data_IF_096928265467
#
_entry.id   IF_096928265467
#
_cell.length_a   1.000
_cell.length_b   1.000
_cell.length_c   1.000
_cell.angle_alpha   90.00
_cell.angle_beta   90.00
_cell.angle_gamma   90.00
#
_symmetry.space_group_name_H-M   'P 1'
#
loop_
_entity.id
_entity.type
_entity.pdbx_description
1 polymer ?
#
# COMPACT_ATOMS: atom_id res chain seq x y z
N UNK A 1 9.02 -15.40 -6.03
CA UNK A 1 9.79 -14.67 -5.22
C UNK A 1 9.43 -14.91 -4.02
N UNK A 2 9.62 -15.86 -3.23
CA UNK A 2 9.61 -15.90 -1.65
C UNK A 2 9.98 -15.39 -0.67
N UNK A 3 10.62 -14.78 -0.61
CA UNK A 3 11.78 -13.81 -0.28
C UNK A 3 11.84 -12.42 -0.08
N UNK A 4 10.80 -11.94 0.89
CA UNK A 4 10.86 -10.03 0.71
C UNK A 4 12.08 -9.70 1.00
N UNK A 5 13.31 -10.30 1.74
CA UNK A 5 14.53 -9.20 1.83
C UNK A 5 14.75 -8.68 0.48
N UNK A 6 14.91 -10.11 -0.11
CA UNK A 6 15.62 -10.11 -1.51
C UNK A 6 14.37 -9.76 -2.40
N UNK A 7 12.99 -9.38 -2.14
CA UNK A 7 12.01 -8.36 -2.89
C UNK A 7 13.00 -6.75 -2.65
N UNK A 8 13.14 -6.43 -1.30
CA UNK A 8 13.30 -5.05 -0.95
C UNK A 8 14.88 -4.83 -1.56
N UNK A 9 15.71 -5.97 -1.81
CA UNK A 9 17.05 -6.00 -2.06
C UNK A 9 16.83 -5.26 -3.54
N UNK A 10 16.30 -6.32 -4.98
CA UNK A 10 16.20 -6.05 -6.13
C UNK A 10 15.48 -5.00 -6.24
N UNK A 11 14.49 -4.15 -5.22
CA UNK A 11 13.85 -2.93 -5.20
C UNK A 11 14.34 -1.70 -5.34
N UNK A 12 15.47 -1.35 -4.13
CA UNK A 12 16.26 -0.37 -3.30
C UNK A 12 17.58 -0.34 -4.15
N UNK A 13 18.32 -1.15 -4.57
CA UNK A 13 19.50 -1.31 -5.57
C UNK A 13 19.28 -0.69 -6.93
N UNK A 14 18.65 -0.39 -7.94
CA UNK A 14 18.75 0.19 -8.85
C UNK A 14 18.24 1.66 -8.67
N UNK A 15 17.09 1.87 -8.08
CA UNK A 15 16.90 2.90 -7.40
C UNK A 15 18.14 3.99 -6.34
N UNK A 16 18.60 3.28 -5.73
CA UNK A 16 20.20 3.94 -4.86
C UNK A 16 21.28 3.98 -6.10
N UNK A 17 21.45 3.65 -6.93
CA UNK A 17 22.56 3.66 -8.03
C UNK A 17 21.89 5.00 -8.82
N UNK A 18 20.76 5.12 -9.45
CA UNK A 18 19.74 5.69 -10.32
C UNK A 18 19.99 7.48 -9.75
N UNK A 19 19.40 7.44 -8.24
CA UNK A 19 19.66 8.87 -7.42
C UNK A 19 20.89 9.70 -6.91
N UNK A 20 22.07 8.55 -6.99
CA UNK A 20 23.51 9.00 -6.66
C UNK A 20 24.21 9.27 -7.98
N UNK A 21 23.65 8.77 -9.19
CA UNK A 21 23.94 8.94 -10.64
C UNK A 21 23.49 10.52 -10.83
N UNK A 22 22.63 10.59 -10.28
CA UNK A 22 21.41 11.76 -10.72
C UNK A 22 21.96 13.17 -9.81
N UNK A 23 22.51 12.77 -8.80
CA UNK A 23 23.20 14.06 -7.91
C UNK A 23 24.48 14.05 -7.93
N UNK A 24 25.20 13.40 -9.06
CA UNK A 24 27.03 12.93 -9.56
C UNK A 24 27.58 12.44 -8.27
N UNK A 25 27.14 11.61 -7.22
CA UNK A 25 27.38 11.30 -5.70
C UNK A 25 27.76 9.72 -5.67
N UNK A 26 28.81 9.43 -4.84
CA UNK A 26 28.48 7.72 -4.33
C UNK A 26 28.32 7.67 -2.81
N UNK A 27 27.83 6.57 -2.53
CA UNK A 27 27.78 6.24 -0.86
C UNK A 27 26.25 5.49 -0.65
N UNK A 28 25.92 5.61 0.27
CA UNK A 28 24.48 4.74 0.76
C UNK A 28 23.76 6.01 0.42
N UNK A 29 22.57 5.62 -0.23
CA UNK A 29 21.22 6.26 -0.16
C UNK A 29 20.11 6.26 0.91
N UNK A 30 19.65 4.99 0.84
CA UNK A 30 19.58 4.55 2.61
C UNK A 30 19.78 4.88 3.67
N UNK A 31 19.18 5.24 4.53
CA UNK A 31 19.60 5.19 5.93
C UNK A 31 20.18 3.21 6.67
N UNK A 32 19.56 2.36 5.91
CA UNK A 32 19.77 1.29 6.69
C UNK A 32 19.03 -0.30 6.06
N UNK A 33 18.37 -1.10 6.89
CA UNK A 33 17.50 -1.78 6.55
C UNK A 33 16.00 -1.67 6.43
N UNK A 34 15.41 -2.27 5.51
CA UNK A 34 14.05 -1.69 5.93
C UNK A 34 13.14 -2.36 6.67
N UNK A 35 12.58 -1.92 7.59
CA UNK A 35 11.34 -2.46 8.84
C UNK A 35 10.57 -3.00 8.33
N UNK A 36 10.01 -4.22 8.96
CA UNK A 36 8.51 -5.14 8.48
C UNK A 36 8.11 -5.53 9.26
N UNK A 37 6.74 -5.05 9.18
CA UNK A 37 5.78 -5.16 10.46
C UNK A 37 4.36 -6.18 9.94
N UNK A 38 4.27 -6.93 10.89
CA UNK A 38 3.23 -8.17 10.36
C UNK A 38 2.14 -7.75 10.58
N UNK A 39 1.13 -7.58 9.48
CA UNK A 39 -0.57 -6.77 10.32
C UNK A 39 -1.38 -8.18 10.01
N UNK A 40 -1.57 -8.42 11.39
CA UNK A 40 -2.46 -9.63 12.00
C UNK A 40 -3.92 -9.83 12.05
N UNK A 41 -4.23 -8.88 11.67
CA UNK A 41 -5.96 -8.66 11.72
C UNK A 41 -6.18 -7.55 10.78
N UNK A 42 -7.83 -7.47 10.48
CA UNK A 42 -8.37 -6.23 9.61
C UNK A 42 -8.22 -4.73 10.16
N UNK A 43 -8.49 -4.77 11.91
CA UNK A 43 -8.48 -3.40 12.40
C UNK A 43 -7.10 -3.03 12.32
N UNK A 44 -5.89 -3.88 12.18
CA UNK A 44 -4.93 -3.25 12.01
C UNK A 44 -4.34 -3.22 10.85
N UNK A 45 -4.80 -3.36 9.58
CA UNK A 45 -4.64 -3.51 8.00
C UNK A 45 -5.72 -2.31 7.56
N UNK A 46 -6.98 -2.03 8.42
CA UNK A 46 -7.31 -0.44 8.35
C UNK A 46 -6.74 0.75 8.83
N UNK A 47 -6.21 0.37 10.06
CA UNK A 47 -5.16 2.18 10.55
C UNK A 47 -4.00 2.00 9.72
N UNK A 48 -3.46 0.88 8.99
CA UNK A 48 -2.23 0.66 8.25
C UNK A 48 -2.77 1.54 7.10
N UNK A 49 -3.35 1.29 6.43
CA UNK A 49 -3.41 1.71 5.12
C UNK A 49 -4.09 3.06 5.39
N UNK A 50 -4.99 3.92 6.13
CA UNK A 50 -4.97 4.99 6.70
C UNK A 50 -3.78 5.60 6.82
N UNK A 51 -3.21 5.15 7.88
CA UNK A 51 -2.05 5.78 8.17
C UNK A 51 -1.12 5.99 6.65
N UNK A 52 -0.71 5.14 6.18
CA UNK A 52 -0.10 5.42 4.97
C UNK A 52 -0.66 6.54 3.86
N UNK A 53 -1.82 6.28 3.51
CA UNK A 53 -2.44 7.40 2.96
C UNK A 53 -2.86 8.83 3.24
N UNK A 54 -2.46 8.88 4.94
CA UNK A 54 -2.21 9.98 5.17
C UNK A 54 -1.25 10.70 5.52
N UNK A 55 -0.07 9.53 5.25
CA UNK A 55 1.24 10.45 5.51
C UNK A 55 1.83 11.61 4.75
N UNK A 56 1.42 11.64 3.41
CA UNK A 56 1.83 13.10 2.90
C UNK A 56 0.77 14.11 3.50
N UNK A 57 -0.04 14.39 4.13
CA UNK A 57 -1.09 14.96 5.12
C UNK A 57 0.11 15.50 6.33
N UNK A 58 0.00 13.72 6.67
CA UNK A 58 0.88 14.63 8.29
C UNK A 58 2.19 15.27 8.21
N UNK A 59 2.74 15.03 6.63
CA UNK A 59 4.39 15.43 6.45
C UNK A 59 4.11 17.04 5.51
N UNK A 60 2.86 17.60 5.81
CA UNK A 60 2.45 18.71 5.29
C UNK A 60 3.06 18.67 4.04
N UNK A 61 3.02 18.03 3.25
CA UNK A 61 3.22 17.78 1.77
C UNK A 61 2.19 18.39 0.85
N UNK A 62 1.00 17.58 1.67
CA UNK A 62 -0.53 18.22 0.95
C UNK A 62 -1.92 18.30 2.27
N UNK A 63 -2.67 18.90 1.71
CA UNK A 63 -3.93 19.86 2.87
C UNK A 63 -4.92 18.71 2.74
N UNK A 64 -4.98 17.63 1.90
CA UNK A 64 -6.23 16.57 2.07
C UNK A 64 -5.52 15.52 0.93
N UNK A 65 -6.06 14.15 1.08
CA UNK A 65 -5.99 13.06 0.48
C UNK A 65 -6.14 12.91 -1.08
N UNK A 66 -6.89 14.17 -1.29
CA UNK A 66 -7.40 14.57 -2.55
C UNK A 66 -6.08 15.14 -3.22
N UNK A 67 -5.17 15.76 -3.39
CA UNK A 67 -3.90 16.40 -3.13
C UNK A 67 -2.74 15.91 -3.17
N UNK A 68 -2.88 14.15 -2.49
CA UNK A 68 -1.06 13.07 -2.47
C UNK A 68 -1.09 12.26 -3.59
N UNK A 69 -0.76 12.90 -4.94
CA UNK A 69 -0.74 11.95 -5.90
C UNK A 69 0.15 10.57 -5.82
N UNK A 70 0.75 10.06 -4.80
CA UNK A 70 1.45 9.50 -4.89
C UNK A 70 0.95 8.46 -3.54
N UNK A 71 -0.58 8.44 -3.74
CA UNK A 71 -0.90 7.50 -2.59
C UNK A 71 -1.92 6.73 -3.27
N UNK A 72 -2.52 5.48 -2.63
CA UNK A 72 -3.72 4.42 -3.41
C UNK A 72 -4.56 5.20 -2.97
N UNK A 73 -4.89 6.01 -2.12
CA UNK A 73 -6.02 6.79 -1.60
C UNK A 73 -6.52 7.36 -3.29
N UNK A 74 -5.04 8.68 -3.50
CA UNK A 74 -5.40 9.22 -4.34
C UNK A 74 -5.75 8.58 -5.90
N UNK A 75 -4.76 7.63 -6.25
CA UNK A 75 -5.91 6.93 -7.55
C UNK A 75 -6.90 6.46 -7.38
N UNK A 76 -7.65 6.06 -6.28
CA UNK A 76 -9.13 5.30 -6.11
C UNK A 76 -9.97 6.69 -6.67
N UNK A 77 -9.81 7.89 -5.86
CA UNK A 77 -10.44 8.78 -5.85
C UNK A 77 -10.80 9.11 -7.15
N UNK A 78 -9.46 9.29 -7.73
CA UNK A 78 -9.66 10.21 -9.49
C UNK A 78 -9.90 8.93 -10.41
N UNK A 79 -9.73 7.90 -10.08
CA UNK A 79 -10.85 6.68 -10.48
C UNK A 79 -11.72 6.63 -10.55
N UNK A 80 -12.70 7.46 -9.19
CA UNK A 80 -13.91 7.53 -9.55
C UNK A 80 -14.28 8.67 -10.27
N UNK A 81 -13.66 9.52 -10.27
CA UNK A 81 -14.02 10.57 -11.21
C UNK A 81 -13.63 9.99 -12.34
N UNK A 82 -13.16 8.91 -13.20
CA UNK A 82 -13.19 8.35 -14.14
C UNK A 82 -11.48 8.59 -15.18
N UNK A 83 -10.65 9.07 -14.24
CA UNK A 83 -9.93 9.85 -15.07
C UNK A 83 -9.14 7.67 -15.14
N UNK A 84 -8.06 8.17 -16.00
CA UNK A 84 -7.45 7.00 -16.47
C UNK A 84 -5.68 7.42 -16.59
N UNK A 85 -4.58 6.17 -16.36
CA UNK A 85 -3.00 6.30 -16.47
C UNK A 85 -2.76 5.69 -17.86
N UNK A 86 -1.69 5.73 -18.20
CA UNK A 86 -0.99 4.84 -18.66
C UNK A 86 -0.43 3.40 -17.44
N UNK A 87 -0.96 2.24 -18.91
CA UNK A 87 -0.62 1.09 -18.11
C UNK A 87 0.97 1.20 -18.02
N UNK A 88 1.95 1.06 -16.94
CA UNK A 88 3.16 0.02 -16.86
C UNK A 88 3.23 -1.61 -17.09
N UNK A 89 1.85 -2.12 -16.95
CA UNK A 89 1.76 -3.53 -17.19
C UNK A 89 2.79 -4.23 -18.53
N UNK A 90 3.42 -5.12 -18.31
CA UNK A 90 3.80 -5.46 -19.60
C UNK A 90 3.27 -6.50 -20.46
N UNK A 91 2.67 -6.76 -21.52
CA UNK A 91 2.33 -8.14 -22.13
C UNK A 91 3.44 -9.00 -22.24
N UNK A 92 3.98 -10.01 -21.44
CA UNK A 92 4.85 -10.70 -21.28
C UNK A 92 4.55 -11.63 -22.76
N UNK A 93 4.75 -10.90 -23.52
CA UNK A 93 4.97 -12.56 -24.44
C UNK A 93 6.49 -13.20 -24.84
N UNK A 94 6.45 -14.86 -24.72
CA UNK A 94 7.57 -15.51 -24.94
C UNK A 94 7.95 -15.44 -26.32
N UNK A 95 9.13 -14.64 -25.92
CA UNK A 95 10.20 -14.86 -27.99
C UNK A 95 11.28 -16.17 -27.76
N UNK A 96 10.99 -16.97 -28.69
CA UNK A 96 12.13 -17.82 -28.77
C UNK A 96 13.31 -17.21 -28.34
N UNK A 97 14.17 -18.22 -27.77
CA UNK A 97 15.40 -18.01 -27.40
C UNK A 97 16.43 -17.10 -28.90
N UNK A 98 16.19 -17.84 -29.62
CA UNK A 98 17.10 -17.59 -31.27
C UNK A 98 17.08 -16.49 -32.00
N UNK A 99 15.39 -16.24 -31.66
CA UNK A 99 14.66 -14.39 -32.13
C UNK A 99 15.39 -13.90 -31.69
N UNK A 100 15.05 -13.30 -30.12
CA UNK A 100 15.74 -12.61 -29.21
C UNK A 100 17.13 -12.64 -29.45
N UNK A 101 18.07 -13.46 -29.48
CA UNK A 101 19.66 -13.48 -30.02
C UNK A 101 20.08 -12.65 -31.31
N UNK A 102 19.22 -13.05 -32.34
CA UNK A 102 19.38 -12.40 -33.30
C UNK A 102 18.90 -10.70 -33.71
N UNK A 103 18.06 -10.59 -33.03
CA UNK A 103 17.21 -9.36 -32.30
C UNK A 103 18.25 -8.51 -31.65
N UNK A 104 19.16 -8.87 -30.89
CA UNK A 104 20.27 -8.10 -29.98
C UNK A 104 21.48 -7.80 -30.93
N UNK A 105 21.63 -9.06 -32.25
CA UNK A 105 22.80 -8.46 -32.77
C UNK A 105 22.97 -7.69 -34.02
N UNK A 106 21.45 -7.75 -34.23
CA UNK A 106 21.20 -6.81 -35.84
C UNK A 106 20.61 -5.49 -35.16
N UNK A 107 20.06 -5.45 -34.17
CA UNK A 107 19.79 -4.36 -34.13
C UNK A 107 20.69 -2.95 -33.05
N UNK A 108 21.31 -2.08 -34.23
CA UNK A 108 22.35 -0.55 -33.26
C UNK A 108 22.07 -0.87 -32.03
N UNK A 109 22.74 -0.32 -31.18
CA UNK A 109 23.07 -0.32 -29.82
C UNK A 109 22.19 1.28 -29.67
N UNK A 110 22.14 2.65 -30.18
CA UNK A 110 21.10 3.71 -29.99
C UNK A 110 19.58 3.22 -30.52
N UNK A 111 19.36 1.68 -31.36
CA UNK A 111 17.83 1.74 -31.55
C UNK A 111 17.73 1.47 -30.40
N UNK A 112 18.40 0.17 -29.92
CA UNK A 112 17.80 -0.20 -29.03
C UNK A 112 17.86 0.43 -27.78
N UNK A 113 18.39 1.67 -27.53
CA UNK A 113 18.24 2.27 -26.32
C UNK A 113 16.98 3.16 -26.27
N UNK A 114 16.98 3.51 -27.85
CA UNK A 114 15.04 4.28 -27.71
C UNK A 114 14.33 3.65 -27.98
N UNK A 115 14.16 2.23 -28.10
CA UNK A 115 12.60 1.24 -28.20
C UNK A 115 13.11 0.96 -26.76
N UNK A 116 14.01 0.77 -26.05
CA UNK A 116 14.19 1.09 -24.70
C UNK A 116 13.34 1.92 -23.37
N UNK A 117 13.66 3.00 -23.62
CA UNK A 117 13.22 4.25 -23.51
C UNK A 117 11.58 4.40 -23.65
N UNK A 118 11.48 3.69 -25.34
CA UNK A 118 9.99 3.77 -25.24
C UNK A 118 9.17 3.04 -24.38
N UNK A 119 9.95 1.69 -24.29
CA UNK A 119 8.58 0.55 -24.12
C UNK A 119 8.86 0.87 -22.69
N UNK A 120 9.87 2.06 -21.69
CA UNK A 120 9.96 1.87 -20.61
C UNK A 120 8.40 3.30 -20.27
N UNK A 121 7.89 3.63 -20.70
CA UNK A 121 7.05 4.70 -20.25
C UNK A 121 5.35 4.01 -20.55
N UNK A 122 5.30 3.66 -21.61
CA UNK A 122 4.04 2.83 -21.94
C UNK A 122 3.88 1.27 -22.69
N UNK A 123 4.44 0.29 -22.01
CA UNK A 123 5.20 -0.77 -22.69
C UNK A 123 3.74 -1.23 -23.78
N UNK A 124 2.41 -1.77 -23.65
CA UNK A 124 1.44 -2.16 -24.38
C UNK A 124 0.41 -0.74 -24.76
N UNK A 125 0.69 0.76 -24.73
CA UNK A 125 0.01 1.98 -25.72
C UNK A 125 -1.78 2.00 -24.35
N UNK A 126 -1.84 1.18 -23.80
CA UNK A 126 -3.14 0.59 -23.09
C UNK A 126 -2.93 1.91 -22.02
N UNK A 127 -4.50 2.63 -21.99
CA UNK A 127 -5.31 3.46 -20.64
C UNK A 127 -5.85 2.36 -20.07
N UNK A 128 -5.55 2.21 -18.66
CA UNK A 128 -5.68 1.98 -17.43
C UNK A 128 -6.92 2.53 -16.54
N UNK A 129 -8.01 2.57 -15.45
CA UNK A 129 -8.28 3.17 -14.60
C UNK A 129 -6.95 3.41 -13.99
N UNK A 130 -7.45 4.66 -12.84
CA UNK A 130 -6.11 5.04 -12.43
C UNK A 130 -6.12 3.44 -11.05
N UNK A 131 -6.89 3.01 -10.91
CA UNK A 131 -6.71 2.14 -9.46
C UNK A 131 -7.15 0.91 -9.99
N UNK A 132 -6.93 0.49 -11.47
CA UNK A 132 -6.87 -0.72 -12.08
C UNK A 132 -5.87 -2.07 -11.61
N UNK A 133 -4.75 -0.98 -10.87
CA UNK A 133 -3.18 -1.71 -10.88
C UNK A 133 -3.18 -2.16 -9.29
N UNK A 134 -3.90 -1.49 -8.25
CA UNK A 134 -4.15 -1.86 -6.94
C UNK A 134 -5.36 -2.90 -6.62
N UNK A 135 -5.01 -4.02 -6.02
CA UNK A 135 -6.20 -4.51 -5.33
C UNK A 135 -7.42 -3.59 -5.13
N UNK A 136 -8.70 -4.63 -5.00
CA UNK A 136 -9.66 -4.24 -4.78
C UNK A 136 -9.67 -4.00 -3.49
N UNK A 137 -10.40 -2.76 -3.07
CA UNK A 137 -10.50 -2.70 -1.32
C UNK A 137 -11.44 -3.45 -0.90
N UNK A 138 -12.74 -3.22 -1.00
CA UNK A 138 -13.63 -3.88 0.02
C UNK A 138 -13.81 -5.42 -0.68
N UNK A 139 -13.70 -6.55 0.39
CA UNK A 139 -13.47 -7.70 0.40
C UNK A 139 -15.08 -8.37 0.09
N UNK A 140 -15.41 -9.12 -0.85
CA UNK A 140 -16.52 -9.85 -1.46
C UNK A 140 -17.02 -10.28 0.05
N UNK A 141 -18.09 -10.27 0.55
CA UNK A 141 -18.83 -10.86 1.72
C UNK A 141 -19.05 -12.38 1.55
N UNK A 142 -19.36 -12.70 0.28
CA UNK A 142 -19.13 -14.59 -0.04
C UNK A 142 -17.96 -15.06 -0.37
N UNK A 143 -17.22 -14.60 -0.30
CA UNK A 143 -15.53 -15.20 -0.26
C UNK A 143 -14.88 -15.08 0.87
N UNK A 144 -14.19 -16.30 1.19
CA UNK A 144 -13.77 -16.72 2.16
C UNK A 144 -11.94 -16.40 2.05
N UNK A 145 -11.26 -15.55 3.11
CA UNK A 145 -10.00 -15.65 3.19
C UNK A 145 -9.00 -16.26 2.64
N UNK A 146 -9.39 -17.70 2.24
CA UNK A 146 -8.73 -18.66 1.67
C UNK A 146 -9.05 -18.93 0.15
N UNK A 147 -9.96 -18.35 -0.10
CA UNK A 147 -10.29 -18.55 -2.20
C UNK A 147 -9.26 -17.35 -2.79
N UNK A 148 -8.92 -18.28 -3.83
CA UNK A 148 -8.33 -17.44 -4.78
C UNK A 148 -8.52 -16.51 -5.84
N UNK A 149 -8.33 -15.65 -5.81
CA UNK A 149 -9.41 -14.80 -7.03
C UNK A 149 -8.36 -13.79 -7.76
N UNK A 150 -7.82 -14.42 -8.85
CA UNK A 150 -6.79 -13.97 -9.62
C UNK A 150 -7.36 -12.95 -10.85
N UNK A 151 -6.62 -11.79 -11.01
CA UNK A 151 -6.88 -10.90 -11.93
C UNK A 151 -6.43 -11.64 -13.15
N UNK A 152 -7.18 -10.78 -14.33
CA UNK A 152 -6.96 -12.12 -15.64
C UNK A 152 -6.44 -11.13 -16.21
N UNK A 153 -6.19 -9.91 -16.15
CA UNK A 153 -5.80 -8.53 -16.88
C UNK A 153 -4.21 -8.07 -16.70
N UNK A 154 -3.58 -9.06 -16.26
CA UNK A 154 -2.26 -8.92 -15.74
C UNK A 154 -1.96 -7.09 -15.16
N UNK A 155 -2.96 -6.81 -14.40
CA UNK A 155 -2.71 -5.53 -14.13
C UNK A 155 -2.30 -5.27 -12.44
N UNK A 156 -2.43 -6.67 -11.48
CA UNK A 156 -2.36 -6.97 -10.19
C UNK A 156 -2.36 -8.62 -9.83
N UNK A 157 -2.42 -8.65 -8.87
CA UNK A 157 -2.22 -10.25 -8.52
C UNK A 157 -3.59 -11.01 -8.51
N UNK A 158 -4.36 -9.95 -7.48
CA UNK A 158 -5.49 -10.73 -6.74
C UNK A 158 -7.14 -9.41 -7.04
N UNK A 159 -8.32 -10.22 -7.49
CA UNK A 159 -9.41 -9.58 -7.34
C UNK A 159 -10.15 -9.54 -6.50
N UNK A 160 -9.72 -9.95 -5.40
CA UNK A 160 -10.28 -10.37 -3.75
C UNK A 160 -11.46 -9.13 -3.23
N UNK A 161 -9.89 -8.27 -3.24
CA UNK A 161 -10.43 -7.38 -1.96
C UNK A 161 -9.58 -7.58 -0.68
N UNK A 162 -9.49 -6.29 0.48
CA UNK A 162 -8.69 -6.98 1.50
C UNK A 162 -9.10 -6.08 3.22
N UNK A 163 -10.29 -5.65 2.64
CA UNK A 163 -11.37 -4.41 4.05
C UNK A 163 -12.73 -5.12 3.69
N UNK A 164 -13.59 -5.55 4.71
CA UNK A 164 -14.66 -5.73 5.05
C UNK A 164 -15.56 -4.31 4.64
N UNK A 165 -14.90 -3.58 4.55
CA UNK A 165 -15.23 -1.65 4.60
C UNK A 165 -15.32 -1.53 2.88
N UNK A 166 -16.67 -0.58 2.99
CA UNK A 166 -16.87 -0.02 1.17
C UNK A 166 -15.62 0.99 0.93
N UNK A 167 -15.42 0.84 -0.42
CA UNK A 167 -14.45 1.78 -0.76
C UNK A 167 -15.27 3.05 -0.35
N UNK A 168 -16.39 3.84 -0.33
CA UNK A 168 -17.23 4.81 -0.05
C UNK A 168 -17.24 5.01 1.16
N UNK A 169 -17.10 4.56 2.57
CA UNK A 169 -16.52 4.42 3.96
C UNK A 169 -15.38 4.80 3.94
N UNK A 170 -14.31 3.89 3.38
CA UNK A 170 -13.15 3.83 3.38
C UNK A 170 -12.54 5.27 3.14
N UNK A 171 -13.13 5.91 1.97
CA UNK A 171 -12.71 7.49 1.89
C UNK A 171 -13.36 8.46 2.68
N UNK A 172 -14.59 7.96 3.02
CA UNK A 172 -15.50 9.07 3.90
C UNK A 172 -14.95 9.16 5.54
N UNK A 173 -13.94 7.90 5.54
CA UNK A 173 -13.19 7.87 7.16
C UNK A 173 -12.36 8.38 6.76
N UNK A 174 -11.52 8.38 5.69
CA UNK A 174 -10.04 8.89 5.78
C UNK A 174 -10.19 10.67 5.89
N UNK A 175 -11.08 10.92 4.87
CA UNK A 175 -11.55 12.13 4.80
C UNK A 175 -11.64 13.37 6.18
N UNK A 176 -12.69 12.16 6.85
CA UNK A 176 -12.69 12.33 8.33
C UNK A 176 -11.27 12.56 8.98
N UNK A 177 -10.51 11.55 8.88
CA UNK A 177 -9.26 11.41 9.59
C UNK A 177 -8.01 12.74 9.45
N UNK A 178 -8.54 13.12 7.95
CA UNK A 178 -7.22 14.06 7.52
C UNK A 178 -7.95 15.37 8.19
N UNK A 179 -9.28 15.45 8.07
CA UNK A 179 -9.63 16.66 8.97
C UNK A 179 -8.83 17.06 10.29
N UNK A 180 -8.96 15.51 11.00
CA UNK A 180 -8.89 15.43 12.56
C UNK A 180 -7.53 15.89 12.66
N UNK A 181 -6.43 16.05 12.18
CA UNK A 181 -4.76 16.20 12.55
C UNK A 181 -4.74 17.42 11.87
N UNK A 182 -5.52 18.61 11.74
CA UNK A 182 -5.00 19.88 11.66
C UNK A 182 -5.54 21.05 12.15
N UNK A 183 -5.42 20.70 13.40
CA UNK A 183 -5.76 21.82 14.63
C UNK A 183 -7.43 21.78 14.49
N UNK A 184 -7.67 21.84 15.90
CA UNK A 184 -9.21 22.12 16.70
C UNK A 184 -10.26 21.52 15.80
N UNK A 185 -10.05 20.83 15.28
CA UNK A 185 -11.72 19.90 14.61
C UNK A 185 -11.28 18.79 15.79
N UNK A 186 -12.73 19.01 16.95
CA UNK A 186 -12.74 17.84 17.10
C UNK A 186 -14.33 17.22 17.15
N UNK A 187 -14.72 16.76 15.74
CA UNK A 187 -15.91 16.31 15.07
C UNK A 187 -15.91 15.29 15.61
N UNK A 188 -17.43 15.10 16.05
CA UNK A 188 -17.91 13.52 16.24
C UNK A 188 -17.64 13.14 15.63
N UNK A 189 -16.91 11.67 15.49
CA UNK A 189 -17.16 10.35 14.08
C UNK A 189 -18.39 10.55 13.54
N UNK A 190 -19.20 10.37 13.10
CA UNK A 190 -20.38 10.27 12.20
C UNK A 190 -20.70 8.83 12.49
N UNK A 191 -21.89 8.27 13.07
CA UNK A 191 -22.45 7.14 14.18
C UNK A 191 -22.62 5.73 12.86
N UNK A 192 -22.64 6.05 11.53
CA UNK A 192 -22.63 5.03 10.76
C UNK A 192 -20.74 4.67 10.67
N UNK A 193 -19.97 5.90 10.38
CA UNK A 193 -18.60 5.54 10.44
C UNK A 193 -18.19 4.57 11.97
N UNK A 194 -18.71 5.06 12.93
CA UNK A 194 -18.19 4.38 14.28
C UNK A 194 -18.89 3.55 14.17
N UNK A 195 -19.99 2.88 13.75
CA UNK A 195 -20.25 1.59 13.46
C UNK A 195 -19.72 0.34 12.70
N UNK A 196 -19.18 1.05 11.69
CA UNK A 196 -17.98 0.37 10.86
C UNK A 196 -17.18 -0.11 12.21
N UNK A 197 -16.20 0.97 12.41
CA UNK A 197 -15.18 0.81 12.88
C UNK A 197 -15.46 0.06 14.53
N UNK A 198 -16.38 -0.07 14.94
CA UNK A 198 -16.70 -1.03 16.44
C UNK A 198 -16.90 -3.00 15.55
N UNK A 199 -17.41 -2.59 14.32
CA UNK A 199 -17.69 -4.08 13.92
C UNK A 199 -15.78 -4.54 13.49
N UNK A 200 -15.31 -3.68 13.58
CA UNK A 200 -14.03 -4.02 12.95
C UNK A 200 -13.11 -4.31 14.42
N UNK A 201 -13.50 -3.84 15.55
CA UNK A 201 -12.78 -3.97 16.87
C UNK A 201 -11.87 -2.82 17.27
N UNK A 202 -12.46 -2.18 16.49
CA UNK A 202 -11.78 -0.79 16.63
C UNK A 202 -12.51 -0.03 17.76
N UNK A 203 -12.13 0.80 18.96
CA UNK A 203 -12.61 1.88 19.51
C UNK A 203 -12.67 3.33 18.93
N UNK A 204 -14.21 3.80 17.99
CA UNK A 204 -14.04 4.42 17.62
C UNK A 204 -13.32 5.55 18.40
N UNK A 205 -13.71 6.40 19.29
CA UNK A 205 -13.12 7.38 20.17
C UNK A 205 -11.51 7.45 20.29
N UNK A 206 -10.44 6.03 20.28
CA UNK A 206 -9.77 5.97 19.88
C UNK A 206 -9.28 6.25 18.42
N UNK A 207 -10.07 5.91 17.42
CA UNK A 207 -9.31 5.91 15.92
C UNK A 207 -8.17 6.63 15.38
N UNK A 208 -9.15 8.24 15.66
CA UNK A 208 -7.91 9.52 15.74
C UNK A 208 -6.39 9.42 16.04
N UNK A 209 -6.50 9.01 17.51
CA UNK A 209 -5.46 8.86 18.20
C UNK A 209 -4.49 7.98 17.27
N UNK A 210 -5.37 6.21 17.34
CA UNK A 210 -4.51 5.19 16.68
C UNK A 210 -3.94 5.77 15.34
N UNK A 211 -4.51 6.46 14.24
CA UNK A 211 -3.88 6.33 12.94
C UNK A 211 -2.79 7.36 12.90
N UNK A 212 -2.94 9.10 13.66
CA UNK A 212 -2.38 9.77 13.54
C UNK A 212 -0.77 9.50 14.36
N UNK A 213 -1.18 8.94 15.64
CA UNK A 213 0.03 8.19 16.59
C UNK A 213 0.25 7.41 16.39
N UNK A 214 0.14 6.33 15.20
CA UNK A 214 0.51 5.22 14.73
C UNK A 214 1.88 4.69 15.48
N UNK A 215 3.03 5.47 15.22
CA UNK A 215 4.51 5.28 15.80
C UNK A 215 3.97 5.14 17.53
N UNK A 216 3.10 5.61 18.49
CA UNK A 216 2.79 5.40 19.54
C UNK A 216 2.20 3.82 19.68
N UNK A 217 1.62 3.34 19.45
CA UNK A 217 1.07 2.76 19.17
C UNK A 217 1.81 0.79 18.69
N UNK A 218 2.55 0.88 17.77
CA UNK A 218 2.68 -0.22 16.86
C UNK A 218 4.39 0.19 16.38
N UNK A 219 4.84 1.52 16.61
CA UNK A 219 6.02 2.01 16.04
C UNK A 219 7.70 0.97 16.58
N UNK A 220 7.16 0.23 17.59
CA UNK A 220 8.07 -0.48 18.09
C UNK A 220 7.90 -1.71 18.14
N UNK A 221 6.41 -2.29 17.84
CA UNK A 221 6.06 -3.34 17.31
C UNK A 221 7.06 -3.82 15.71
N UNK A 222 7.18 -5.51 15.77
CA UNK A 222 6.71 -6.16 14.79
C UNK A 222 5.70 -6.80 14.38
N UNK A 223 4.94 -6.41 14.83
CA UNK A 223 3.05 -7.13 14.54
C UNK A 223 2.29 -6.51 14.64
N UNK A 224 1.21 -6.10 14.51
CA UNK A 224 0.37 -4.61 14.13
C UNK A 224 -1.04 -5.16 14.06
N UNK A 225 -1.75 -5.05 14.91
CA UNK A 225 -3.45 -5.56 14.95
C UNK A 225 -3.94 -5.17 16.72
N UNK A 226 -5.05 -5.74 16.29
CA UNK A 226 -5.86 -6.05 18.04
C UNK A 226 -4.72 -6.69 18.89
N UNK A 227 -5.12 -6.53 20.30
CA UNK A 227 -4.26 -7.01 21.07
C UNK A 227 -4.48 -9.02 21.27
N UNK A 228 -5.26 -9.27 21.22
CA UNK A 228 -6.03 -10.62 20.89
C UNK A 228 -5.10 -11.24 19.89
N UNK A 229 -5.44 -10.76 18.54
CA UNK A 229 -4.59 -11.51 17.92
C UNK A 229 -3.32 -11.21 17.49
N UNK A 230 -2.33 -10.09 18.39
CA UNK A 230 -1.01 -9.94 18.34
C UNK A 230 -0.78 -10.97 18.90
N UNK A 231 -1.39 -11.41 20.01
CA UNK A 231 -1.41 -12.76 20.85
C UNK A 231 -1.23 -13.91 20.18
N UNK A 232 -2.51 -14.16 19.50
CA UNK A 232 -2.44 -15.45 18.80
C UNK A 232 -1.42 -15.65 18.32
N UNK A 233 -1.01 -14.38 17.23
CA UNK A 233 0.71 -14.23 16.85
C UNK A 233 1.54 -14.88 17.27
N UNK A 234 1.49 -14.27 18.37
CA UNK A 234 2.69 -14.69 19.03
C UNK A 234 3.09 -16.07 19.43
N UNK A 235 1.93 -16.42 19.91
CA UNK A 235 1.94 -17.94 20.47
C UNK A 235 2.25 -18.46 18.98
N UNK A 236 1.95 -18.63 18.00
CA UNK A 236 2.07 -19.14 16.64
C UNK A 236 3.36 -19.21 16.15
N UNK A 237 4.10 -18.40 16.79
CA UNK A 237 5.42 -17.42 16.47
C UNK A 237 6.39 -18.43 17.42
N UNK A 238 5.97 -19.15 18.74
CA UNK A 238 6.68 -19.56 19.42
C UNK A 238 7.28 -18.54 20.83
N UNK A 239 6.20 -17.32 20.64
CA UNK A 239 6.73 -16.28 21.28
C UNK A 239 5.47 -15.99 22.77
N UNK A 240 6.01 -15.37 23.64
CA UNK A 240 4.79 -15.49 24.84
C UNK A 240 4.18 -13.88 24.55
N UNK A 241 4.52 -12.82 23.77
CA UNK A 241 4.16 -11.42 23.61
C UNK A 241 5.11 -10.63 22.32
N UNK A 242 4.71 -9.69 21.81
CA UNK A 242 4.87 -8.74 21.16
C UNK A 242 5.21 -7.87 22.22
N UNK A 243 6.05 -6.60 21.80
CA UNK A 243 6.00 -5.12 22.16
C UNK A 243 4.94 -4.16 22.01
N UNK A 244 4.45 -3.78 22.36
CA UNK A 244 3.32 -2.71 21.76
C UNK A 244 2.36 -3.27 21.89
N UNK A 245 2.35 -4.47 22.42
CA UNK A 245 0.65 -4.86 23.01
C UNK A 245 -0.21 -4.30 23.85
N UNK A 246 0.06 -3.77 25.03
CA UNK A 246 -0.32 -3.19 26.11
C UNK A 246 -0.80 -1.61 25.74
N UNK A 247 0.60 -1.19 24.43
CA UNK A 247 -0.26 -0.07 23.61
C UNK A 247 -1.04 0.39 23.07
N UNK A 248 -1.36 -0.67 22.21
CA UNK A 248 -2.17 -0.64 21.32
C UNK A 248 -3.65 -1.55 21.98
N UNK A 249 -3.83 -2.07 23.22
CA UNK A 249 -5.01 -2.62 23.56
C UNK A 249 -6.04 -0.63 24.00
N UNK A 250 -5.07 0.06 24.35
CA UNK A 250 -5.93 1.12 24.52
C UNK A 250 -6.71 1.72 23.07
N UNK A 251 -6.48 1.44 22.39
CA UNK A 251 -7.50 1.71 21.23
C UNK A 251 -8.44 0.02 20.75
N UNK A 252 -8.60 -0.55 20.89
CA UNK A 252 -9.60 -2.12 20.58
C UNK A 252 -10.41 -2.08 21.76
N UNK A 253 -11.69 -2.30 21.76
CA UNK A 253 -12.68 -2.88 22.26
C UNK A 253 -12.87 -4.11 22.85
#
# INVERSE_FOLDING_TARGET
>A
MSDISWFMRSLAEPISRMANKQDECTGRFWEGRFKAQRIVDEAGLLACSMYVDLNPVRAAMASDPEKAPHTSAFDRIQAGHGKRIDSAAFDLKAVPTEEAAKRIRETPVDELRVKQKAKKRNPTGKRIRRDAWLAPLTLSPEKLSTDAELNRDGLRASDKGFLHVSIRDYLRLLRWTAKQGIAEASEKLPKSLATTLSQIGIDASMWRDLVWEWQRYFGKSICVGSPAAMRQDAERCGKHHYSGQAAASACFT
#
